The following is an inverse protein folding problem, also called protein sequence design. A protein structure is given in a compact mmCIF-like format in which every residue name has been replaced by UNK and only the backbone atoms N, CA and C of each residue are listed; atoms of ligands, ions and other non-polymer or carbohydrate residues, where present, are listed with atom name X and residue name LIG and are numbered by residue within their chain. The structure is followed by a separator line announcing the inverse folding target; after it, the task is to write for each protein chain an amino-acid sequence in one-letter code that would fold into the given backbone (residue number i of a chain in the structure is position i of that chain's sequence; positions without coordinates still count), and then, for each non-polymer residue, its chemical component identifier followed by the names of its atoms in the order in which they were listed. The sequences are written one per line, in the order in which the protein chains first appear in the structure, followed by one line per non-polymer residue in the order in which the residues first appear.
data_IF_709771705162
#
_entry.id   IF_709771705162
#
_cell.length_a   1.000
_cell.length_b   1.000
_cell.length_c   1.000
_cell.angle_alpha   90.00
_cell.angle_beta   90.00
_cell.angle_gamma   90.00
#
_symmetry.space_group_name_H-M   'P 1'
#
loop_
_entity.id
_entity.type
_entity.pdbx_description
1 polymer ?
#
# COMPACT_ATOMS: atom_id res chain seq x y z
N UNK A 1 -2.98 3.45 32.77
CA UNK A 1 -1.65 3.53 31.45
C UNK A 1 -2.30 4.07 30.08
N UNK A 2 -1.84 5.19 29.96
CA UNK A 2 -2.27 5.57 28.43
C UNK A 2 -1.82 4.83 27.44
N UNK A 3 -2.84 4.30 26.62
CA UNK A 3 -2.69 2.90 25.50
C UNK A 3 -1.66 3.98 24.54
N UNK A 4 -0.28 3.77 24.27
CA UNK A 4 0.40 4.26 23.58
C UNK A 4 -0.18 3.67 21.91
N UNK A 5 -0.55 5.04 21.08
CA UNK A 5 -1.75 4.96 19.75
C UNK A 5 -0.63 5.44 19.27
N UNK A 6 -0.50 5.09 17.78
CA UNK A 6 0.29 5.61 16.47
C UNK A 6 -0.52 6.07 15.81
N UNK A 7 -0.75 7.35 14.70
CA UNK A 7 -0.83 7.43 13.41
C UNK A 7 0.65 7.47 12.29
N UNK A 8 -0.08 6.51 11.15
CA UNK A 8 1.00 6.72 9.85
C UNK A 8 0.06 7.82 8.73
N UNK A 9 1.13 7.60 7.96
CA UNK A 9 0.04 8.10 6.55
C UNK A 9 1.52 8.11 5.63
N UNK A 10 0.77 7.10 3.97
CA UNK A 10 1.65 6.91 3.41
C UNK A 10 1.01 7.41 2.23
N UNK A 11 2.03 7.58 0.91
CA UNK A 11 1.67 8.21 -0.03
C UNK A 11 2.71 7.41 -1.13
N UNK A 12 1.92 6.78 -2.33
CA UNK A 12 3.00 6.49 -3.32
C UNK A 12 2.36 7.13 -5.02
N UNK A 13 3.04 6.70 -5.93
CA UNK A 13 2.37 7.46 -6.95
C UNK A 13 3.30 6.63 -8.43
N UNK A 14 2.74 5.98 -9.22
CA UNK A 14 3.19 5.29 -10.55
C UNK A 14 3.08 5.70 -11.62
N UNK A 15 3.28 5.61 -12.71
CA UNK A 15 2.79 6.12 -13.87
C UNK A 15 2.93 4.91 -14.79
N UNK A 16 1.81 5.28 -15.68
CA UNK A 16 0.98 3.89 -16.81
C UNK A 16 2.79 3.70 -17.89
N UNK A 17 2.73 2.60 -18.07
CA UNK A 17 3.66 2.26 -19.41
C UNK A 17 2.38 1.03 -20.03
N UNK A 18 3.40 0.73 -20.89
CA UNK A 18 2.93 -0.72 -21.66
C UNK A 18 2.62 -1.78 -21.41
N UNK A 19 1.58 -2.19 -20.95
CA UNK A 19 0.89 -3.75 -20.08
C UNK A 19 -0.39 -4.56 -20.42
N UNK A 20 -0.90 -4.91 -19.78
CA UNK A 20 -2.39 -5.36 -19.96
C UNK A 20 -2.79 -6.22 -18.57
N UNK A 21 -2.44 -5.54 -17.37
CA UNK A 21 -2.33 -5.58 -16.14
C UNK A 21 -1.86 -5.03 -14.95
N UNK A 22 -2.71 -4.16 -14.11
CA UNK A 22 -2.01 -3.59 -12.56
C UNK A 22 -1.73 -4.17 -11.26
N UNK A 23 -0.78 -4.02 -10.55
CA UNK A 23 -1.52 -4.55 -9.32
C UNK A 23 -1.32 -3.57 -8.35
N UNK A 24 -2.18 -4.08 -7.54
CA UNK A 24 -2.78 -3.63 -6.56
C UNK A 24 -2.77 -4.21 -4.94
N UNK A 25 -2.79 -3.30 -4.39
CA UNK A 25 -2.62 -4.52 -2.66
C UNK A 25 -2.39 -5.97 -3.19
N UNK A 26 -1.55 -6.65 -3.84
CA UNK A 26 -0.49 -7.77 -4.39
C UNK A 26 -1.86 -8.73 -5.31
N UNK A 27 -2.74 -7.66 -6.36
CA UNK A 27 -3.85 -8.63 -6.92
C UNK A 27 -3.66 -7.64 -8.50
N UNK A 28 -3.41 -9.15 -9.36
CA UNK A 28 -3.47 -8.39 -11.09
C UNK A 28 -4.89 -7.79 -11.17
N UNK A 29 -4.45 -6.84 -11.44
CA UNK A 29 -6.40 -6.44 -12.20
C UNK A 29 -6.14 -6.19 -13.19
N UNK A 30 -6.51 -6.61 -14.51
CA UNK A 30 -6.80 -6.52 -16.12
C UNK A 30 -6.94 -4.74 -16.13
N UNK A 31 -6.14 -4.28 -17.00
CA UNK A 31 -5.92 -3.09 -17.44
C UNK A 31 -5.74 -3.08 -18.92
N UNK A 32 -5.59 -1.82 -19.44
CA UNK A 32 -4.52 -1.23 -20.91
C UNK A 32 -3.51 -0.97 -20.63
N UNK A 33 -3.37 -0.68 -19.67
CA UNK A 33 -1.75 -0.27 -18.97
C UNK A 33 -1.00 -1.52 -17.87
N UNK A 34 0.11 -1.38 -17.85
CA UNK A 34 1.15 -1.94 -16.41
C UNK A 34 1.45 -0.61 -15.73
N UNK A 35 1.48 -0.71 -15.22
CA UNK A 35 2.82 0.38 -13.75
C UNK A 35 3.82 0.20 -14.04
N UNK A 36 4.76 1.47 -14.57
CA UNK A 36 6.03 1.86 -14.48
C UNK A 36 6.74 1.59 -12.86
N UNK A 37 7.72 0.95 -12.62
CA UNK A 37 8.32 0.54 -11.35
C UNK A 37 9.79 -0.50 -11.54
N UNK A 38 10.63 -0.32 -10.56
CA UNK A 38 11.72 -1.46 -10.79
C UNK A 38 10.66 -2.46 -9.57
N UNK A 39 10.08 -2.47 -8.97
CA UNK A 39 9.13 -3.48 -8.13
C UNK A 39 8.13 -3.89 -8.88
N UNK A 40 7.13 -4.62 -8.71
CA UNK A 40 5.46 -4.74 -9.44
C UNK A 40 4.60 -3.53 -9.30
N UNK A 41 5.31 -2.28 -8.73
CA UNK A 41 4.29 -0.94 -9.27
C UNK A 41 3.31 -0.86 -8.29
N UNK A 42 2.81 -2.00 -7.02
CA UNK A 42 1.96 -1.85 -6.30
C UNK A 42 1.86 -0.42 -5.01
N UNK A 43 1.21 0.33 -5.91
CA UNK A 43 1.39 1.69 -5.12
C UNK A 43 0.59 1.71 -3.47
N UNK A 44 -0.58 0.65 -3.53
CA UNK A 44 -1.27 0.12 -2.36
C UNK A 44 -0.37 -0.47 -1.27
N UNK A 45 0.35 -1.23 -1.84
CA UNK A 45 1.02 -1.35 -0.52
C UNK A 45 2.33 -0.80 -0.13
N UNK A 46 3.03 -0.21 -1.14
CA UNK A 46 3.77 0.79 -1.02
C UNK A 46 3.79 2.40 -0.30
N UNK A 47 2.08 2.60 -0.30
CA UNK A 47 1.80 3.61 0.59
C UNK A 47 1.22 2.48 2.14
N UNK A 48 0.95 2.07 2.30
CA UNK A 48 0.59 1.74 3.46
C UNK A 48 2.20 1.18 4.00
N UNK A 49 2.88 0.26 3.48
CA UNK A 49 4.36 0.11 4.05
C UNK A 49 5.42 1.37 4.31
N UNK A 50 4.92 2.36 3.96
CA UNK A 50 5.21 3.65 4.36
C UNK A 50 4.74 4.48 5.38
N UNK A 51 3.27 4.40 5.64
CA UNK A 51 2.46 4.32 6.29
C UNK A 51 2.95 3.97 8.29
N UNK A 52 3.18 2.21 7.64
CA UNK A 52 3.24 1.23 8.90
C UNK A 52 4.89 2.44 9.40
N UNK A 53 5.66 2.39 8.31
CA UNK A 53 7.23 2.86 8.83
C UNK A 53 6.86 4.20 9.79
N UNK A 54 6.00 5.07 8.88
CA UNK A 54 5.81 6.52 9.60
C UNK A 54 5.00 6.55 10.43
N UNK A 55 4.43 5.83 10.97
CA UNK A 55 4.03 5.34 12.53
C UNK A 55 4.86 5.00 13.79
N UNK A 56 5.90 4.46 13.72
CA UNK A 56 6.69 4.46 14.33
C UNK A 56 8.26 4.97 13.46
N UNK A 57 8.06 6.42 12.89
CA UNK A 57 9.25 7.22 12.57
C UNK A 57 10.33 5.79 12.27
N UNK A 58 10.21 5.53 11.62
CA UNK A 58 11.37 4.45 11.00
C UNK A 58 11.96 4.83 9.09
N UNK A 59 11.18 6.00 8.89
CA UNK A 59 11.58 6.52 7.86
C UNK A 59 10.83 5.69 6.55
N UNK A 60 10.93 5.34 5.59
CA UNK A 60 10.51 5.23 4.53
C UNK A 60 10.60 3.67 3.62
N UNK A 61 10.30 3.03 3.23
CA UNK A 61 10.91 2.21 2.33
C UNK A 61 11.88 2.06 1.21
N UNK A 62 12.10 3.19 0.59
CA UNK A 62 13.37 3.82 -0.04
C UNK A 62 14.66 3.39 1.16
N UNK A 63 14.63 4.00 2.25
CA UNK A 63 15.80 3.54 3.24
C UNK A 63 15.84 1.85 3.34
N UNK A 64 14.70 1.17 3.83
CA UNK A 64 15.05 -0.01 4.05
C UNK A 64 14.72 -1.29 2.92
N UNK A 65 14.99 -0.82 1.12
CA UNK A 65 14.47 -1.30 -0.09
C UNK A 65 14.90 -0.53 -0.97
N UNK A 66 16.16 -0.37 -0.97
CA UNK A 66 16.74 0.90 -1.96
C UNK A 66 16.44 0.33 -3.35
N UNK A 67 16.50 1.17 -4.23
CA UNK A 67 15.95 1.14 -5.93
C UNK A 67 17.24 0.40 -6.45
N UNK A 68 18.84 0.48 -5.79
CA UNK A 68 19.69 0.27 -6.14
C UNK A 68 20.36 -1.29 -5.94
N UNK A 69 19.27 -1.97 -4.84
CA UNK A 69 19.99 -3.30 -4.98
C UNK A 69 18.55 -4.42 -5.83
N UNK A 70 19.78 -4.93 -6.43
CA UNK A 70 19.37 -5.94 -7.58
C UNK A 70 18.68 -6.71 -6.88
N UNK A 71 18.24 -7.51 -5.41
CA UNK A 71 17.44 -8.17 -5.19
C UNK A 71 16.01 -7.93 -5.17
N UNK A 72 15.90 -6.28 -4.75
CA UNK A 72 14.41 -5.77 -4.87
C UNK A 72 13.51 -5.63 -6.25
N UNK A 73 14.44 -6.28 -7.32
CA UNK A 73 14.05 -5.48 -8.68
C UNK A 73 12.93 -6.75 -9.41
N UNK A 74 12.09 -6.28 -9.57
CA UNK A 74 10.69 -7.20 -9.69
C UNK A 74 9.88 -7.58 -8.63
N UNK A 75 10.38 -7.03 -7.57
CA UNK A 75 9.85 -8.01 -5.99
C UNK A 75 8.80 -7.85 -5.86
N UNK A 76 7.86 -8.81 -5.23
CA UNK A 76 6.30 -8.76 -4.48
C UNK A 76 6.20 -7.72 -3.66
N UNK A 77 5.65 -6.64 -3.66
CA UNK A 77 5.57 -5.78 -2.84
C UNK A 77 4.65 -6.49 -1.67
N UNK A 78 4.48 -7.39 -1.45
CA UNK A 78 3.35 -7.89 -0.40
C UNK A 78 4.39 -9.23 0.59
N UNK A 79 5.65 -9.43 0.02
CA UNK A 79 7.26 -9.50 0.54
C UNK A 79 7.44 -8.14 1.62
N UNK A 80 7.68 -7.34 0.95
CA UNK A 80 7.80 -6.11 1.07
C UNK A 80 7.35 -5.46 3.01
N UNK A 81 5.52 -5.48 2.26
CA UNK A 81 4.70 -5.44 3.47
C UNK A 81 5.02 -6.23 4.72
N UNK A 82 5.03 -7.75 4.29
CA UNK A 82 5.51 -8.73 5.44
C UNK A 82 7.01 -8.80 6.24
N UNK A 83 7.91 -7.82 5.40
CA UNK A 83 9.13 -7.52 6.22
C UNK A 83 8.75 -6.37 7.20
N UNK A 84 7.72 -4.94 6.77
CA UNK A 84 7.73 -4.10 7.06
C UNK A 84 6.94 -4.32 8.56
N UNK A 85 5.76 -4.59 8.52
CA UNK A 85 4.90 -5.61 9.37
C UNK A 85 5.40 -6.05 10.45
N UNK A 86 6.78 -6.98 9.97
CA UNK A 86 7.43 -7.55 11.27
C UNK A 86 7.85 -6.41 11.77
N UNK A 87 9.01 -5.48 11.08
CA UNK A 87 9.68 -4.80 12.15
C UNK A 87 8.57 -3.62 12.78
N UNK A 88 6.96 -3.16 12.76
CA UNK A 88 6.08 -2.75 13.30
C UNK A 88 5.93 -4.04 15.21
N UNK A 89 6.05 -5.18 14.43
CA UNK A 89 5.68 -6.55 15.84
C UNK A 89 6.77 -6.49 17.05
N UNK A 90 7.91 -6.29 16.09
CA UNK A 90 8.91 -6.58 16.98
C UNK A 90 9.44 -5.40 17.80
N UNK A 91 8.23 -4.19 17.72
CA UNK A 91 8.54 -2.94 18.66
C UNK A 91 7.65 -2.96 19.26
N UNK A 92 6.79 -3.93 19.18
CA UNK A 92 5.73 -4.41 20.54
C UNK A 92 4.24 -3.44 20.23
N UNK A 93 4.20 -3.11 18.86
CA UNK A 93 2.98 -2.61 18.15
C UNK A 93 2.19 -3.21 17.82
N UNK A 94 0.98 -3.42 17.03
CA UNK A 94 0.15 -3.76 16.08
C UNK A 94 -0.38 -3.21 15.45
N UNK A 95 -1.23 -3.56 13.85
CA UNK A 95 -2.18 -2.48 13.48
C UNK A 95 -3.57 -2.62 13.91
N UNK A 96 -4.39 -1.68 14.47
CA UNK A 96 -5.67 -1.52 14.39
C UNK A 96 -6.26 -1.57 13.33
N UNK A 97 -6.40 -0.76 12.52
CA UNK A 97 -6.92 -0.52 11.09
C UNK A 97 -5.90 0.43 10.03
N UNK A 98 -6.43 -0.30 8.98
CA UNK A 98 -6.08 0.65 7.70
C UNK A 98 -7.23 1.24 7.33
N UNK A 99 -6.62 3.07 6.75
CA UNK A 99 -7.30 3.21 5.98
C UNK A 99 -6.90 3.90 4.35
N UNK A 100 -7.28 3.07 3.30
CA UNK A 100 -6.76 3.32 2.12
C UNK A 100 -7.40 4.00 1.18
N UNK A 101 -6.92 4.81 0.29
CA UNK A 101 -7.86 5.90 -1.02
C UNK A 101 -6.87 5.43 -2.23
N UNK A 102 -7.26 4.86 -3.22
CA UNK A 102 -6.94 5.12 -4.50
C UNK A 102 -7.49 5.77 -5.34
N UNK A 103 -6.62 6.78 -6.29
CA UNK A 103 -6.96 7.72 -6.79
C UNK A 103 -6.32 7.48 -8.57
N UNK A 104 -7.66 6.63 -9.18
CA UNK A 104 -7.68 6.81 -10.71
C UNK A 104 -9.06 6.90 -11.42
N UNK A 105 -8.79 7.53 -12.90
CA UNK A 105 -9.73 7.07 -13.49
C UNK A 105 -10.46 5.63 -13.80
N UNK A 106 -9.18 5.22 -14.29
CA UNK A 106 -8.80 3.55 -14.54
C UNK A 106 -8.12 2.71 -14.47
N UNK A 107 -8.10 1.27 -13.64
CA UNK A 107 -9.21 0.60 -14.11
C UNK A 107 -10.49 0.27 -12.66
N UNK A 108 -11.30 0.62 -13.10
CA UNK A 108 -12.61 0.71 -11.81
C UNK A 108 -12.38 -0.43 -11.12
N UNK A 109 -12.65 -0.35 -9.89
CA UNK A 109 -11.88 -0.77 -8.56
C UNK A 109 -12.83 -1.49 -7.85
N UNK A 110 -13.94 -1.12 -8.03
CA UNK A 110 -15.21 -1.03 -7.08
C UNK A 110 -15.31 -3.20 -6.88
N UNK A 111 -15.13 -3.58 -7.87
CA UNK A 111 -15.72 -5.27 -7.79
C UNK A 111 -14.44 -5.92 -7.45
N UNK A 112 -13.14 -5.66 -7.03
CA UNK A 112 -11.91 -5.63 -7.07
C UNK A 112 -11.86 -5.45 -4.80
N UNK A 113 -12.04 -4.97 -4.93
CA UNK A 113 -12.32 -4.06 -3.14
C UNK A 113 -12.57 -5.10 -2.22
N UNK A 114 -12.73 -6.12 -2.35
CA UNK A 114 -12.88 -7.39 -0.99
C UNK A 114 -11.63 -8.18 -1.31
N UNK A 115 -11.51 -8.32 -2.41
CA UNK A 115 -10.13 -9.25 -3.18
C UNK A 115 -8.62 -8.36 -2.14
N UNK A 116 -8.92 -7.06 -2.79
CA UNK A 116 -7.72 -6.30 -2.48
C UNK A 116 -7.57 -6.14 -0.71
N UNK A 117 -8.40 -6.39 0.12
CA UNK A 117 -8.62 -6.07 1.40
C UNK A 117 -8.14 -7.31 1.78
N UNK A 118 -8.41 -8.22 1.14
CA UNK A 118 -8.31 -9.60 1.80
C UNK A 118 -7.05 -10.05 1.38
N UNK A 119 -6.42 -9.82 0.41
CA UNK A 119 -5.36 -10.14 0.17
C UNK A 119 -3.93 -9.26 1.34
N UNK A 120 -4.16 -8.01 1.87
CA UNK A 120 -3.62 -7.12 2.52
C UNK A 120 -3.88 -7.76 3.79
N UNK A 121 -5.24 -8.21 4.26
CA UNK A 121 -5.75 -8.91 5.64
C UNK A 121 -4.75 -10.07 5.77
N UNK A 122 -4.36 -11.25 4.79
CA UNK A 122 -4.08 -12.39 5.10
C UNK A 122 -2.23 -12.29 4.76
N UNK A 123 -1.37 -11.61 4.46
CA UNK A 123 -0.04 -11.08 4.27
C UNK A 123 -0.15 -10.35 5.80
N UNK A 124 -0.94 -9.42 6.20
CA UNK A 124 -0.30 -9.31 7.92
C UNK A 124 -1.13 -9.97 9.00
N UNK A 125 -1.57 -11.43 8.62
CA UNK A 125 -2.59 -12.17 9.26
C UNK A 125 -3.25 -11.41 10.29
N UNK A 126 -4.35 -10.60 9.93
CA UNK A 126 -5.27 -9.98 10.33
C UNK A 126 -6.86 -9.87 9.91
N UNK A 127 -7.82 -9.55 10.85
CA UNK A 127 -9.27 -9.62 10.12
C UNK A 127 -9.30 -8.34 8.99
N UNK A 128 -10.30 -8.99 7.93
CA UNK A 128 -9.84 -8.14 6.77
C UNK A 128 -11.25 -6.32 7.35
N UNK A 129 -12.15 -7.06 8.17
CA UNK A 129 -12.68 -5.35 8.47
C UNK A 129 -11.34 -4.62 8.72
N UNK A 130 -10.12 -4.91 9.36
CA UNK A 130 -9.02 -3.67 10.03
C UNK A 130 -8.31 -3.28 8.88
N UNK A 131 -9.45 -3.45 7.32
CA UNK A 131 -8.15 -3.58 5.91
C UNK A 131 -10.11 -2.49 5.43
N UNK A 132 -9.21 -1.23 5.16
CA UNK A 132 -10.56 -0.07 4.02
C UNK A 132 -9.93 0.21 2.92
N UNK A 133 -10.37 -0.02 2.04
CA UNK A 133 -10.02 0.31 0.44
C UNK A 133 -10.93 1.20 -0.19
N UNK A 134 -10.85 2.20 -0.26
CA UNK A 134 -11.65 3.33 -1.62
C UNK A 134 -10.89 3.80 -2.43
N UNK A 135 -11.51 3.94 -3.49
CA UNK A 135 -11.30 4.29 -5.12
C UNK A 135 -12.12 5.70 -4.90
N UNK A 136 -11.29 6.40 -5.71
CA UNK A 136 -11.91 7.89 -6.41
C UNK A 136 -11.25 8.24 -7.79
N UNK A 137 -11.80 8.64 -8.80
CA UNK A 137 -11.40 9.63 -9.53
C UNK A 137 -11.14 11.17 -9.20
N UNK A 138 -10.09 11.71 -9.96
CA UNK A 138 -10.08 13.49 -9.58
C UNK A 138 -10.95 14.07 -10.57
N UNK A 139 -12.09 13.69 -11.27
CA UNK A 139 -12.75 14.38 -12.42
C UNK A 139 -12.23 15.01 -13.62
N UNK A 140 -11.26 13.64 -13.73
CA UNK A 140 -10.56 14.10 -14.97
C UNK A 140 -9.28 15.25 -14.79
N UNK A 141 -9.15 15.63 -13.35
CA UNK A 141 -8.32 16.66 -13.32
C UNK A 141 -6.94 16.01 -13.05
N UNK A 142 -5.82 16.27 -13.19
CA UNK A 142 -4.33 16.53 -12.89
C UNK A 142 -3.71 15.12 -13.65
N UNK A 143 -2.46 14.49 -12.73
CA UNK A 143 -2.02 13.36 -13.78
C UNK A 143 -3.01 12.17 -13.94
N UNK A 144 -3.17 11.76 -12.42
CA UNK A 144 -4.32 11.08 -12.60
C UNK A 144 -5.88 11.42 -13.11
N UNK A 145 -6.42 12.42 -13.67
CA UNK A 145 -7.82 12.64 -14.62
C UNK A 145 -7.06 12.41 -15.68
N UNK A 146 -5.91 12.35 -16.03
CA UNK A 146 -5.24 12.19 -17.60
C UNK A 146 -4.76 11.29 -18.16
N UNK A 147 -5.68 10.28 -16.87
CA UNK A 147 -4.58 8.63 -17.31
C UNK A 147 -3.44 8.88 -17.18
N UNK A 148 -2.85 9.11 -16.57
CA UNK A 148 -1.41 8.85 -16.55
C UNK A 148 -0.53 8.32 -15.45
N UNK A 149 -1.29 7.84 -14.27
CA UNK A 149 -0.51 6.84 -13.36
C UNK A 149 -1.83 7.22 -12.42
N UNK A 150 -1.30 6.34 -11.52
CA UNK A 150 -2.35 5.89 -10.43
C UNK A 150 -1.58 6.96 -8.75
N UNK A 151 -2.29 6.53 -8.08
CA UNK A 151 -2.06 7.61 -6.64
C UNK A 151 -2.71 6.90 -5.39
N UNK A 152 -2.33 6.49 -4.70
CA UNK A 152 -2.34 5.95 -3.12
C UNK A 152 -1.91 6.18 -2.23
N UNK A 153 -2.97 6.70 -0.73
CA UNK A 153 -2.69 7.20 0.05
C UNK A 153 -2.97 5.85 1.07
N UNK A 154 -2.47 6.02 2.08
CA UNK A 154 -2.68 5.15 3.54
C UNK A 154 -2.57 5.74 4.85
N UNK A 155 -3.10 5.46 5.72
CA UNK A 155 -3.33 5.98 6.99
C UNK A 155 -3.86 4.66 8.41
N UNK A 156 -2.57 4.85 8.75
CA UNK A 156 -2.24 3.74 9.82
C UNK A 156 -2.77 3.95 11.08
N UNK A 157 -3.48 3.40 12.24
CA UNK A 157 -3.37 3.21 13.64
C UNK A 157 -3.57 2.31 13.78
N UNK A 158 -2.03 2.71 14.44
CA UNK A 158 -1.04 1.25 15.43
C UNK A 158 -1.08 1.45 16.81
N UNK A 159 -1.16 0.58 17.72
CA UNK A 159 -1.42 0.62 18.98
C UNK A 159 0.16 -0.47 19.75
N UNK A 160 0.70 0.18 20.97
CA UNK A 160 1.14 -1.06 21.85
C UNK A 160 0.35 -2.26 22.65
N UNK A 161 1.22 -3.31 22.47
CA UNK A 161 0.39 -4.24 23.04
C UNK A 161 0.80 -4.22 24.38
N UNK A 162 0.27 -3.60 25.44
CA UNK A 162 0.97 -4.24 26.94
C UNK A 162 0.65 -5.56 27.02
N UNK A 163 1.43 -6.49 27.21
CA UNK A 163 1.06 -7.59 27.95
C UNK A 163 0.85 -7.44 29.58
#
# INVERSE_FOLDING_TARGET
MVAQIRIGQGMDVHAFEAGDFVTLAGIQIPHTHGLKAHSDGDVVLHALCDALLGALALGDIGQHFPDTDPEYKGADSRVLLKHVYQLILDRGYQLNNADITVACERPKLAKHNLEMRQSIADVLNIDVNQISIKATTTEKLGFTGRQEGILATATVLVSHHTK
#
